data_IF_166748888755
#
_entry.id   IF_166748888755
#
_cell.length_a   1.000
_cell.length_b   1.000
_cell.length_c   1.000
_cell.angle_alpha   90.00
_cell.angle_beta   90.00
_cell.angle_gamma   90.00
#
_symmetry.space_group_name_H-M   'P 1'
#
loop_
_entity.id
_entity.type
_entity.pdbx_description
1 polymer ?
#
# COMPACT_ATOMS: atom_id res chain seq x y z
N UNK A 1 72.61 -22.44 21.37
CA UNK A 1 71.51 -22.75 20.32
C UNK A 1 70.52 -21.88 20.93
N UNK A 2 70.10 -21.02 20.30
CA UNK A 2 69.24 -20.38 20.21
C UNK A 2 69.21 -18.65 19.72
N UNK A 3 69.69 -18.41 18.08
CA UNK A 3 69.73 -17.39 17.53
C UNK A 3 69.59 -18.03 15.52
N UNK A 4 68.47 -18.58 15.23
CA UNK A 4 69.01 -18.77 13.51
C UNK A 4 67.43 -19.50 12.85
N UNK A 5 66.34 -19.02 13.98
CA UNK A 5 64.91 -18.61 13.58
C UNK A 5 64.04 -17.25 12.81
N UNK A 6 64.75 -16.16 13.48
CA UNK A 6 64.29 -15.16 13.54
C UNK A 6 64.69 -14.61 12.02
N UNK A 7 65.66 -14.90 11.75
CA UNK A 7 66.13 -13.88 10.26
C UNK A 7 65.52 -14.51 9.05
N UNK A 8 65.29 -15.96 8.83
CA UNK A 8 64.43 -16.91 7.97
C UNK A 8 63.32 -16.01 7.36
N UNK A 9 61.76 -16.07 8.40
CA UNK A 9 60.82 -15.81 8.31
C UNK A 9 60.75 -13.74 7.58
N UNK A 10 61.53 -13.27 7.62
CA UNK A 10 61.15 -11.83 7.48
C UNK A 10 61.88 -11.96 6.30
N UNK A 11 62.77 -12.90 5.70
CA UNK A 11 63.12 -13.49 3.92
C UNK A 11 62.03 -13.61 2.94
N UNK A 12 61.15 -14.76 3.38
CA UNK A 12 60.28 -14.92 2.50
C UNK A 12 59.17 -13.68 2.64
N UNK A 13 59.27 -12.65 3.56
CA UNK A 13 57.46 -12.12 3.49
C UNK A 13 57.79 -10.77 2.04
N UNK A 14 59.11 -10.52 2.33
CA UNK A 14 59.36 -9.34 1.04
C UNK A 14 59.92 -10.17 -0.37
N UNK A 15 60.03 -11.22 -0.78
CA UNK A 15 60.36 -11.63 -1.27
C UNK A 15 58.75 -12.00 -2.39
N UNK A 16 57.92 -12.29 -1.62
CA UNK A 16 56.23 -12.27 -2.25
C UNK A 16 55.84 -11.27 -2.46
N UNK A 17 56.19 -9.96 -1.70
CA UNK A 17 55.77 -8.65 -2.11
C UNK A 17 56.20 -8.16 -2.86
N UNK A 18 57.72 -8.44 -3.95
CA UNK A 18 57.76 -8.21 -5.14
C UNK A 18 57.70 -8.96 -6.58
N UNK A 19 56.93 -10.06 -6.30
CA UNK A 19 55.90 -10.51 -7.86
C UNK A 19 54.81 -9.65 -7.85
N UNK A 20 54.49 -9.38 -6.73
CA UNK A 20 53.07 -8.27 -7.40
C UNK A 20 53.27 -7.18 -7.76
N UNK A 21 54.19 -6.68 -8.53
CA UNK A 21 54.30 -5.30 -8.67
C UNK A 21 55.68 -5.21 -9.72
N UNK A 22 55.58 -6.10 -10.63
CA UNK A 22 56.60 -6.25 -11.91
C UNK A 22 56.72 -7.46 -12.96
N UNK A 23 55.26 -7.38 -13.39
CA UNK A 23 55.81 -7.67 -15.04
C UNK A 23 54.79 -7.23 -15.97
N UNK A 24 54.51 -5.95 -16.48
CA UNK A 24 54.06 -5.85 -17.86
C UNK A 24 54.68 -6.17 -19.10
N UNK A 25 53.80 -6.38 -20.35
CA UNK A 25 53.85 -7.64 -21.53
C UNK A 25 53.95 -9.20 -21.27
N UNK A 26 52.82 -9.25 -21.62
CA UNK A 26 52.71 -10.29 -22.62
C UNK A 26 51.45 -9.99 -23.18
N UNK A 27 52.01 -9.11 -24.36
CA UNK A 27 50.92 -9.24 -25.43
C UNK A 27 51.63 -9.81 -26.36
N UNK A 28 50.77 -10.66 -27.25
CA UNK A 28 50.74 -10.66 -28.57
C UNK A 28 49.39 -11.56 -29.12
N UNK A 29 48.34 -11.03 -29.66
CA UNK A 29 47.83 -11.68 -30.89
C UNK A 29 46.42 -12.55 -30.14
N UNK A 30 45.19 -11.82 -30.36
CA UNK A 30 44.10 -12.63 -31.30
C UNK A 30 43.24 -11.32 -31.69
N UNK A 31 42.25 -10.90 -33.03
CA UNK A 31 41.88 -10.14 -33.34
C UNK A 31 41.01 -9.75 -32.57
N UNK A 32 41.06 -8.17 -32.84
CA UNK A 32 40.44 -6.72 -32.41
C UNK A 32 38.85 -6.75 -33.09
N UNK A 33 37.74 -7.40 -33.83
CA UNK A 33 36.76 -7.19 -34.13
C UNK A 33 35.45 -7.92 -34.25
N UNK A 34 35.00 -8.29 -32.60
CA UNK A 34 34.03 -8.89 -32.63
C UNK A 34 33.55 -8.53 -30.84
N UNK A 35 34.05 -7.02 -30.45
CA UNK A 35 33.52 -6.82 -29.22
C UNK A 35 32.50 -5.68 -29.45
N UNK A 36 32.50 -5.33 -30.72
CA UNK A 36 31.14 -3.99 -31.22
C UNK A 36 29.90 -4.82 -31.66
N UNK A 37 29.86 -6.19 -31.79
CA UNK A 37 28.32 -6.61 -32.21
C UNK A 37 27.11 -7.26 -30.85
N UNK A 38 27.91 -6.92 -29.71
CA UNK A 38 27.16 -7.15 -28.67
C UNK A 38 26.80 -5.75 -27.57
N UNK A 39 27.46 -4.34 -28.14
CA UNK A 39 27.15 -3.55 -27.58
C UNK A 39 26.14 -2.42 -27.73
N UNK A 40 25.77 -2.72 -29.30
CA UNK A 40 24.78 -2.18 -30.48
C UNK A 40 23.56 -2.59 -30.25
N UNK A 41 23.41 -4.10 -29.64
CA UNK A 41 22.05 -4.62 -29.43
C UNK A 41 21.40 -4.17 -28.31
N UNK A 42 21.58 -3.67 -27.42
CA UNK A 42 20.98 -2.99 -25.81
C UNK A 42 20.82 -1.39 -26.31
N UNK A 43 21.27 -1.11 -27.49
CA UNK A 43 20.92 0.46 -27.40
C UNK A 43 19.96 0.87 -28.79
N UNK A 44 19.12 -0.55 -28.87
CA UNK A 44 17.91 -0.06 -29.56
C UNK A 44 16.64 1.05 -28.93
N UNK A 45 15.71 1.59 -29.36
CA UNK A 45 15.22 3.22 -28.93
C UNK A 45 13.89 2.40 -28.32
N UNK A 46 14.51 1.64 -27.18
CA UNK A 46 13.26 0.84 -26.16
C UNK A 46 12.62 2.49 -25.65
N UNK A 47 11.71 2.62 -26.31
CA UNK A 47 10.57 3.68 -25.40
C UNK A 47 9.87 2.63 -24.60
N UNK A 48 10.43 2.75 -23.31
CA UNK A 48 8.90 1.81 -22.32
C UNK A 48 7.81 2.40 -23.42
N UNK A 49 7.06 1.34 -22.69
CA UNK A 49 5.22 1.24 -23.25
C UNK A 49 4.75 2.70 -21.91
N UNK A 50 4.14 2.96 -22.70
CA UNK A 50 3.73 4.63 -21.69
C UNK A 50 3.09 4.26 -21.15
N UNK A 51 2.85 4.44 -19.57
CA UNK A 51 2.49 4.32 -18.22
C UNK A 51 1.33 3.85 -18.56
N UNK A 52 0.59 2.32 -18.45
CA UNK A 52 -0.98 3.07 -18.65
C UNK A 52 -1.96 3.84 -17.73
N UNK A 53 -2.83 4.18 -19.09
CA UNK A 53 -3.89 5.35 -18.15
C UNK A 53 -4.02 5.31 -16.58
N UNK A 54 -3.80 6.23 -15.95
CA UNK A 54 -4.61 5.96 -14.59
C UNK A 54 -6.35 5.58 -14.39
N UNK A 55 -6.66 4.34 -13.40
CA UNK A 55 -7.79 3.58 -13.46
C UNK A 55 -8.87 4.87 -14.02
N UNK A 56 -9.66 5.12 -14.38
CA UNK A 56 -11.08 5.76 -14.46
C UNK A 56 -11.44 6.42 -13.13
N UNK A 57 -11.90 7.48 -12.69
CA UNK A 57 -12.04 7.96 -11.55
C UNK A 57 -13.73 7.26 -11.47
N UNK A 58 -14.38 7.10 -10.45
CA UNK A 58 -15.74 6.89 -10.27
C UNK A 58 -17.04 7.74 -10.93
N UNK A 59 -17.65 7.92 -11.01
CA UNK A 59 -18.82 8.88 -11.73
C UNK A 59 -18.63 9.86 -10.64
N UNK A 60 -18.95 11.09 -10.91
CA UNK A 60 -18.67 12.46 -10.32
C UNK A 60 -20.29 12.59 -9.77
N UNK A 61 -20.98 13.10 -8.92
CA UNK A 61 -21.80 13.55 -8.10
C UNK A 61 -22.10 15.03 -7.95
N UNK A 62 -23.70 15.55 -8.02
CA UNK A 62 -23.64 16.79 -7.58
C UNK A 62 -24.06 16.98 -6.48
N UNK A 63 -24.31 18.19 -5.80
CA UNK A 63 -24.20 18.51 -4.10
C UNK A 63 -25.61 18.47 -3.69
N UNK A 64 -26.61 18.96 -4.45
CA UNK A 64 -27.88 18.68 -4.28
C UNK A 64 -28.43 17.80 -4.70
N UNK A 65 -28.74 17.12 -5.84
CA UNK A 65 -29.57 15.78 -6.42
C UNK A 65 -28.82 14.39 -5.80
N UNK A 66 -27.19 14.31 -5.93
CA UNK A 66 -27.30 12.78 -5.58
C UNK A 66 -26.43 12.82 -4.00
N UNK A 67 -25.85 14.06 -3.28
CA UNK A 67 -25.56 13.91 -2.17
C UNK A 67 -26.43 14.14 -1.41
N UNK A 68 -27.81 14.96 -1.73
CA UNK A 68 -28.83 15.51 -0.71
C UNK A 68 -28.89 16.71 0.11
N UNK A 69 -27.29 17.19 -0.26
CA UNK A 69 -26.93 18.68 0.39
C UNK A 69 -27.18 19.96 0.43
N UNK A 70 -26.68 20.84 0.62
CA UNK A 70 -27.35 22.33 0.40
C UNK A 70 -26.16 23.18 -0.38
N UNK A 71 -26.16 23.82 -1.75
CA UNK A 71 -25.41 24.33 -2.68
C UNK A 71 -24.69 23.46 -3.16
N UNK A 72 -23.48 24.04 -3.72
CA UNK A 72 -22.42 23.51 -5.23
C UNK A 72 -21.11 23.05 -4.72
N UNK A 73 -20.66 22.12 -5.18
CA UNK A 73 -19.14 21.73 -5.32
C UNK A 73 -18.28 22.18 -5.33
N UNK A 74 -19.01 23.57 -6.21
CA UNK A 74 -17.89 24.77 -6.69
C UNK A 74 -17.78 25.83 -5.58
N UNK A 75 -18.88 25.99 -4.89
CA UNK A 75 -18.75 27.25 -4.19
C UNK A 75 -18.83 26.52 -2.37
N UNK A 76 -19.99 26.29 -2.18
CA UNK A 76 -19.48 25.76 -0.41
C UNK A 76 -21.28 24.45 -0.97
N UNK A 77 -20.81 23.06 -0.84
CA UNK A 77 -21.43 21.94 -0.42
C UNK A 77 -21.74 21.24 1.00
N UNK A 78 -22.51 21.87 1.34
CA UNK A 78 -22.94 21.37 3.42
C UNK A 78 -24.09 20.68 2.89
N UNK A 79 -23.54 19.10 3.49
CA UNK A 79 -24.33 17.65 3.68
C UNK A 79 -25.00 18.04 5.19
N UNK A 80 -26.59 18.08 5.16
CA UNK A 80 -27.20 18.32 6.67
C UNK A 80 -27.73 17.48 7.07
N UNK A 81 -27.69 16.20 6.09
CA UNK A 81 -28.70 14.70 6.66
C UNK A 81 -27.51 12.84 6.38
N UNK A 82 -27.93 12.47 6.46
CA UNK A 82 -27.76 11.58 6.15
C UNK A 82 -27.71 11.29 4.78
N UNK A 83 -26.63 10.52 4.31
CA UNK A 83 -26.07 9.78 2.96
C UNK A 83 -25.49 8.58 2.30
N UNK A 84 -26.80 7.81 2.02
CA UNK A 84 -26.34 6.38 1.55
C UNK A 84 -25.98 6.61 0.41
N UNK A 85 -24.44 6.38 0.12
CA UNK A 85 -24.06 6.13 -1.23
C UNK A 85 -23.84 4.23 -1.66
N UNK A 86 -24.58 3.49 -2.72
CA UNK A 86 -24.34 2.67 -2.79
C UNK A 86 -23.66 1.99 -3.76
N UNK A 87 -22.67 3.59 -4.18
CA UNK A 87 -21.81 2.84 -6.02
C UNK A 87 -20.34 4.08 -5.25
N UNK A 88 -19.65 3.42 -5.88
CA UNK A 88 -18.67 4.25 -5.85
C UNK A 88 -18.60 5.65 -6.65
N UNK A 89 -18.37 6.73 -6.38
CA UNK A 89 -18.24 8.13 -6.48
C UNK A 89 -17.09 9.02 -6.09
N UNK A 90 -16.95 9.74 -7.11
CA UNK A 90 -16.14 10.75 -6.98
C UNK A 90 -16.52 12.21 -6.83
N UNK A 91 -16.51 13.27 -5.39
CA UNK A 91 -17.04 14.64 -5.27
C UNK A 91 -16.17 15.32 -6.00
N UNK A 92 -16.25 16.25 -6.71
CA UNK A 92 -15.13 16.61 -7.26
C UNK A 92 -15.93 18.55 -6.96
N UNK A 93 -14.63 19.51 -6.89
CA UNK A 93 -15.44 21.14 -7.37
C UNK A 93 -14.28 21.77 -6.52
N UNK A 94 -14.31 23.19 -7.09
CA UNK A 94 -13.50 23.81 -6.68
C UNK A 94 -13.84 24.81 -5.35
N UNK A 95 -15.26 24.48 -4.76
CA UNK A 95 -15.26 25.04 -3.31
C UNK A 95 -15.16 23.83 -1.79
N UNK A 96 -15.87 24.28 -1.04
CA UNK A 96 -15.71 23.92 -0.23
C UNK A 96 -16.42 22.25 0.21
N UNK A 97 -16.58 21.43 0.97
CA UNK A 97 -17.52 20.27 1.45
C UNK A 97 -17.33 20.27 2.56
N UNK A 98 -18.40 20.50 3.19
CA UNK A 98 -18.85 20.73 4.81
C UNK A 98 -19.68 19.76 4.78
N UNK A 99 -19.36 18.21 5.79
CA UNK A 99 -20.07 16.96 6.08
C UNK A 99 -20.57 17.47 8.02
N UNK A 100 -21.96 18.38 7.76
CA UNK A 100 -22.22 18.25 9.31
C UNK A 100 -21.87 16.97 10.25
N UNK A 101 -22.52 17.59 11.57
CA UNK A 101 -22.36 16.51 12.60
C UNK A 101 -23.51 15.26 12.39
N UNK A 102 -23.49 14.34 12.69
CA UNK A 102 -24.33 13.53 12.84
C UNK A 102 -24.75 12.37 11.51
N UNK A 103 -23.69 12.62 10.22
CA UNK A 103 -23.79 12.04 9.02
C UNK A 103 -23.11 11.07 8.63
N UNK A 104 -23.73 9.71 8.53
CA UNK A 104 -23.08 8.58 7.86
C UNK A 104 -23.38 8.98 6.62
N UNK A 105 -21.80 9.10 5.96
CA UNK A 105 -21.25 8.23 4.37
C UNK A 105 -21.06 6.84 4.53
N UNK A 106 -21.84 6.23 3.68
CA UNK A 106 -21.95 4.75 3.52
C UNK A 106 -21.00 4.61 1.97
N UNK A 107 -20.86 3.00 2.30
CA UNK A 107 -20.35 2.84 0.77
C UNK A 107 -20.49 1.16 0.53
N UNK A 108 -21.55 0.46 -0.08
CA UNK A 108 -22.45 -0.59 0.44
C UNK A 108 -21.54 -1.79 -0.17
N UNK A 109 -20.45 -1.98 -0.18
CA UNK A 109 -19.81 -3.16 -0.80
C UNK A 109 -18.83 -3.25 -0.86
N UNK A 110 -17.68 -4.69 -0.80
CA UNK A 110 -16.32 -4.47 -0.24
C UNK A 110 -15.76 -3.62 -1.50
N UNK A 111 -14.08 -2.86 -1.46
CA UNK A 111 -13.73 -2.33 -2.53
C UNK A 111 -14.29 -0.97 -3.00
N UNK A 112 -15.71 -0.64 -2.19
CA UNK A 112 -16.37 0.23 -2.82
C UNK A 112 -15.59 1.70 -2.60
N UNK A 113 -15.58 2.50 -3.48
CA UNK A 113 -14.93 3.91 -3.65
C UNK A 113 -15.42 5.23 -3.57
N UNK A 114 -14.78 6.18 -2.62
CA UNK A 114 -15.34 7.17 -2.40
C UNK A 114 -13.86 8.26 -2.54
N UNK A 115 -14.26 9.09 -3.69
CA UNK A 115 -12.91 9.76 -3.80
C UNK A 115 -13.44 11.34 -3.57
N UNK A 116 -12.76 12.35 -3.02
CA UNK A 116 -13.20 13.77 -2.75
C UNK A 116 -12.25 14.36 -3.27
N UNK A 117 -12.24 15.30 -4.36
CA UNK A 117 -11.17 16.57 -4.95
C UNK A 117 -12.02 17.83 -4.80
N UNK A 118 -11.37 18.58 -3.60
CA UNK A 118 -11.59 19.88 -3.52
C UNK A 118 -10.73 20.76 -3.43
N UNK A 119 -10.70 21.88 -4.02
CA UNK A 119 -9.63 22.71 -3.87
C UNK A 119 -9.84 24.00 -3.04
N UNK A 120 -11.09 24.11 -1.98
CA UNK A 120 -11.31 24.38 -1.10
C UNK A 120 -10.66 23.59 0.29
N UNK A 121 -11.73 23.76 1.54
CA UNK A 121 -11.97 23.39 2.93
C UNK A 121 -12.93 21.93 2.39
N UNK A 122 -12.17 20.88 3.21
CA UNK A 122 -12.92 19.71 3.72
C UNK A 122 -13.01 20.02 5.28
N UNK A 123 -14.25 19.30 5.47
CA UNK A 123 -14.58 18.93 7.17
C UNK A 123 -15.46 18.07 6.67
N UNK A 124 -14.70 17.48 8.44
CA UNK A 124 -15.88 16.44 8.34
C UNK A 124 -16.28 16.63 9.98
N UNK A 125 -17.37 16.77 10.85
CA UNK A 125 -18.14 17.35 11.88
C UNK A 125 -18.31 15.66 13.00
N UNK A 126 -18.74 16.51 13.82
CA UNK A 126 -19.30 15.68 15.30
C UNK A 126 -20.00 14.26 14.95
N UNK A 127 -19.67 12.71 15.18
CA UNK A 127 -20.33 11.76 14.73
C UNK A 127 -20.41 11.32 13.43
N UNK A 128 -20.34 12.28 12.46
CA UNK A 128 -19.79 11.61 10.89
C UNK A 128 -18.63 10.67 10.69
N UNK A 129 -19.51 9.23 10.27
CA UNK A 129 -18.35 8.46 9.80
C UNK A 129 -18.83 8.04 8.33
N UNK A 130 -17.86 8.59 8.12
CA UNK A 130 -17.45 7.45 6.26
C UNK A 130 -16.97 6.18 6.54
N UNK A 131 -17.98 5.16 5.57
CA UNK A 131 -17.60 3.65 5.34
C UNK A 131 -17.69 3.51 4.27
N UNK A 132 -16.26 3.14 3.84
CA UNK A 132 -15.76 2.72 2.16
C UNK A 132 -14.45 1.60 2.53
N UNK A 133 -14.43 1.35 0.97
CA UNK A 133 -13.31 0.42 0.74
C UNK A 133 -12.23 1.41 0.31
N UNK A 134 -12.19 2.45 -0.16
CA UNK A 134 -11.56 3.31 -0.63
C UNK A 134 -11.92 4.72 -0.50
N UNK A 135 -10.96 5.23 0.59
CA UNK A 135 -11.32 6.83 0.33
C UNK A 135 -10.39 7.36 0.09
N UNK A 136 -10.39 8.65 -0.92
CA UNK A 136 -9.20 9.52 -0.93
C UNK A 136 -10.08 10.89 -0.69
N UNK A 137 -8.78 11.69 -0.30
CA UNK A 137 -9.44 13.42 -0.35
C UNK A 137 -8.62 14.01 -0.66
N UNK A 138 -8.26 14.95 -1.49
CA UNK A 138 -7.87 16.04 -2.29
C UNK A 138 -7.87 17.37 -1.67
N UNK A 139 -8.01 18.07 -0.93
CA UNK A 139 -8.04 19.25 -0.39
C UNK A 139 -7.14 20.52 -0.17
N UNK A 140 -7.21 21.49 -0.06
CA UNK A 140 -6.19 22.62 0.34
C UNK A 140 -6.46 22.28 1.61
N UNK A 141 -7.45 22.75 2.95
CA UNK A 141 -7.32 21.97 3.69
C UNK A 141 -8.29 20.97 4.04
N UNK A 142 -8.07 20.67 5.54
CA UNK A 142 -8.94 19.06 5.94
C UNK A 142 -8.81 19.54 7.38
N UNK A 143 -9.96 19.65 8.06
CA UNK A 143 -10.54 19.28 9.22
C UNK A 143 -11.13 17.90 9.63
N UNK A 144 -10.69 17.17 10.42
CA UNK A 144 -11.31 16.02 11.08
C UNK A 144 -12.01 16.26 12.34
N UNK A 145 -12.82 16.32 13.03
CA UNK A 145 -13.20 17.09 13.89
C UNK A 145 -13.47 15.95 15.55
N UNK A 146 -13.80 16.30 16.55
CA UNK A 146 -13.52 14.81 17.42
C UNK A 146 -14.96 14.03 17.51
N UNK A 147 -14.25 13.01 17.14
CA UNK A 147 -15.34 11.79 17.18
C UNK A 147 -15.77 11.73 15.74
N UNK A 148 -15.32 12.23 14.92
CA UNK A 148 -14.98 12.01 13.20
C UNK A 148 -14.61 10.80 12.86
N UNK A 149 -14.95 9.48 12.04
CA UNK A 149 -13.88 8.38 11.71
C UNK A 149 -14.70 8.10 10.13
N UNK A 150 -13.16 8.15 9.70
CA UNK A 150 -12.75 7.20 8.05
C UNK A 150 -12.98 6.12 8.53
N UNK A 151 -13.99 5.08 8.28
CA UNK A 151 -13.26 3.65 8.52
C UNK A 151 -13.47 3.01 7.41
N UNK A 152 -12.31 2.21 7.25
CA UNK A 152 -12.16 1.39 5.85
C UNK A 152 -12.21 0.11 6.43
N UNK A 153 -12.20 -0.39 7.65
CA UNK A 153 -12.13 -1.76 8.27
C UNK A 153 -13.09 -2.70 7.80
N UNK A 154 -11.96 -3.76 7.17
CA UNK A 154 -12.60 -4.96 6.62
C UNK A 154 -13.17 -4.67 5.18
N UNK A 155 -13.03 -3.71 4.75
CA UNK A 155 -14.09 -3.32 3.80
C UNK A 155 -13.45 -3.01 2.38
N UNK A 156 -12.06 -3.94 2.24
CA UNK A 156 -11.32 -4.07 0.97
C UNK A 156 -11.55 -4.27 0.17
N UNK A 157 -11.30 -4.34 -1.11
CA UNK A 157 -11.46 -4.80 -2.91
C UNK A 157 -10.65 -5.95 -2.82
N UNK A 158 -10.33 -6.17 -4.01
CA UNK A 158 -9.25 -7.42 -4.25
C UNK A 158 -8.19 -6.73 -3.92
N UNK A 159 -7.10 -7.78 -3.08
CA UNK A 159 -5.60 -7.06 -2.68
C UNK A 159 -4.92 -7.37 -4.44
N UNK A 160 -3.52 -7.07 -3.99
CA UNK A 160 -3.00 -7.06 -5.74
C UNK A 160 -2.84 -8.79 -5.86
N UNK A 161 -2.35 -9.31 -6.66
CA UNK A 161 -2.29 -11.24 -6.97
C UNK A 161 -1.14 -11.43 -6.07
N UNK A 162 -0.56 -10.69 -6.02
CA UNK A 162 0.84 -11.81 -4.75
C UNK A 162 0.61 -11.83 -3.49
N UNK A 163 -0.38 -11.07 -3.00
CA UNK A 163 -0.62 -11.00 -2.09
C UNK A 163 -1.91 -11.41 -0.87
N UNK A 164 -2.87 -12.65 -1.66
CA UNK A 164 -3.95 -13.10 -1.34
C UNK A 164 -3.01 -14.35 -0.53
N UNK A 165 -2.91 -14.36 0.52
CA UNK A 165 -2.81 -15.40 1.92
C UNK A 165 -3.56 -16.58 1.21
N UNK A 166 -3.52 -17.18 -0.32
CA UNK A 166 -4.04 -18.24 -1.00
C UNK A 166 -3.47 -19.54 -0.33
N UNK A 167 -3.82 -19.51 1.40
CA UNK A 167 -3.46 -20.85 1.96
C UNK A 167 -2.88 -22.14 0.94
N UNK A 168 -2.31 -22.92 0.86
CA UNK A 168 -1.81 -23.63 0.37
C UNK A 168 -2.87 -24.61 1.16
N UNK A 169 -4.08 -25.08 0.50
CA UNK A 169 -4.95 -26.02 1.22
C UNK A 169 -5.49 -24.83 2.16
N UNK A 170 -5.73 -25.77 3.83
CA UNK A 170 -6.75 -25.02 4.38
C UNK A 170 -6.08 -24.81 5.84
N UNK A 171 -4.96 -23.82 5.53
CA UNK A 171 -4.31 -23.61 6.42
C UNK A 171 -4.47 -22.26 6.91
N UNK A 172 -5.46 -21.66 6.64
CA UNK A 172 -5.32 -20.19 7.44
C UNK A 172 -4.64 -18.98 7.44
N UNK A 173 -3.32 -19.70 6.08
CA UNK A 173 -2.76 -17.99 6.03
C UNK A 173 -3.06 -16.72 5.24
N UNK A 174 -2.77 -15.84 5.51
CA UNK A 174 -2.90 -14.66 4.90
C UNK A 174 -1.59 -13.27 5.21
N UNK A 175 -1.17 -12.72 3.89
CA UNK A 175 -0.09 -12.08 3.88
C UNK A 175 -0.73 -10.52 4.62
N UNK A 176 0.32 -9.72 4.55
CA UNK A 176 0.67 -8.40 5.03
C UNK A 176 1.32 -7.08 4.27
N UNK A 177 1.02 -5.83 4.35
CA UNK A 177 1.31 -4.98 3.34
C UNK A 177 2.84 -4.71 4.06
N UNK A 178 3.94 -4.45 4.20
CA UNK A 178 4.92 -4.54 4.26
C UNK A 178 6.11 -5.71 5.37
N UNK A 179 4.97 -6.53 5.44
CA UNK A 179 5.06 -7.35 6.51
C UNK A 179 4.23 -9.08 6.26
N UNK A 180 5.15 -10.21 6.76
CA UNK A 180 4.67 -11.55 6.65
C UNK A 180 3.63 -11.64 7.12
N UNK A 181 2.43 -12.13 7.13
CA UNK A 181 1.22 -12.88 8.35
C UNK A 181 1.56 -13.67 9.37
N UNK A 182 0.44 -13.98 9.86
CA UNK A 182 0.77 -15.01 11.05
C UNK A 182 -0.02 -16.82 10.16
N UNK A 183 1.14 -17.81 10.40
CA UNK A 183 0.52 -19.24 10.08
C UNK A 183 -0.33 -19.64 11.24
N UNK A 184 -1.53 -20.17 10.47
CA UNK A 184 -1.97 -20.72 11.83
C UNK A 184 -1.93 -22.54 11.68
N UNK A 185 -0.88 -22.65 12.78
CA UNK A 185 -0.76 -24.42 12.57
C UNK A 185 -1.61 -25.39 13.59
N UNK A 186 -3.01 -25.66 13.09
CA UNK A 186 -3.76 -26.69 13.84
C UNK A 186 -3.21 -27.95 13.67
N UNK A 187 -2.94 -28.19 12.25
CA UNK A 187 -2.31 -29.98 12.34
C UNK A 187 -0.69 -29.93 13.23
N UNK A 188 -1.10 -31.28 13.80
CA UNK A 188 0.26 -31.11 15.31
C UNK A 188 1.24 -32.33 14.36
N UNK A 189 1.41 -32.33 13.26
CA UNK A 189 2.21 -33.04 13.23
C UNK A 189 3.78 -32.18 11.85
N UNK A 190 2.59 -31.15 11.40
CA UNK A 190 3.81 -29.79 10.98
C UNK A 190 4.59 -28.56 12.27
N UNK A 191 5.50 -28.67 11.59
CA UNK A 191 6.80 -27.68 12.88
C UNK A 191 6.00 -26.30 12.25
N UNK A 192 6.17 -24.81 12.78
CA UNK A 192 6.47 -23.76 12.56
C UNK A 192 6.83 -23.26 11.88
N UNK A 193 8.14 -24.17 11.45
CA UNK A 193 9.30 -23.86 10.00
C UNK A 193 8.64 -24.51 8.60
N UNK A 194 7.31 -25.25 8.39
CA UNK A 194 6.48 -26.08 7.83
C UNK A 194 5.65 -25.13 7.16
N UNK A 195 5.11 -24.20 8.05
CA UNK A 195 3.70 -23.26 7.56
C UNK A 195 3.99 -22.05 7.78
N UNK A 196 3.32 -21.08 7.00
CA UNK A 196 3.72 -19.69 6.87
C UNK A 196 2.53 -18.83 6.36
N UNK A 197 2.96 -17.69 7.03
CA UNK A 197 1.46 -16.75 6.61
C UNK A 197 1.02 -16.18 5.31
N UNK A 198 1.57 -15.83 4.86
CA UNK A 198 1.81 -15.42 3.39
C UNK A 198 2.72 -14.47 2.91
N UNK A 199 3.25 -14.29 1.52
CA UNK A 199 3.85 -13.27 1.28
C UNK A 199 3.68 -11.60 1.91
N UNK A 200 4.85 -10.86 1.97
CA UNK A 200 4.88 -9.28 2.49
C UNK A 200 4.70 -8.67 1.10
N UNK A 201 3.87 -7.92 0.72
CA UNK A 201 3.73 -7.52 0.02
C UNK A 201 3.97 -5.34 -0.11
N UNK A 202 4.05 -5.12 -1.18
CA UNK A 202 4.34 -3.56 -1.24
C UNK A 202 5.75 -2.82 -0.66
N UNK A 203 6.63 -3.76 -0.13
CA UNK A 203 8.31 -3.24 0.28
C UNK A 203 8.66 -2.39 -0.84
N UNK A 204 8.51 -2.76 -2.27
CA UNK A 204 8.93 -1.77 -3.13
C UNK A 204 8.30 -0.34 -2.85
N UNK A 205 7.03 -0.36 -2.55
CA UNK A 205 6.30 0.93 -2.43
C UNK A 205 5.84 1.31 -0.86
N UNK A 206 6.51 1.08 0.26
CA UNK A 206 6.46 1.15 1.53
C UNK A 206 6.30 2.31 1.99
N UNK A 207 7.44 3.60 0.93
CA UNK A 207 6.92 5.51 1.26
C UNK A 207 6.11 5.45 0.77
N UNK A 208 4.86 4.89 0.04
CA UNK A 208 4.01 5.24 -0.25
C UNK A 208 2.88 4.44 -1.05
N UNK A 209 2.53 3.81 0.52
CA UNK A 209 1.31 2.57 0.49
C UNK A 209 0.00 3.15 0.01
N UNK A 210 -0.19 1.86 -1.21
CA UNK A 210 -1.30 2.09 -1.43
C UNK A 210 -2.11 0.68 -1.99
N UNK A 211 -2.31 -0.23 -1.34
CA UNK A 211 -2.64 -1.36 -1.69
C UNK A 211 -3.60 -1.83 -0.06
N UNK A 212 -5.31 -2.64 -0.41
CA UNK A 212 -5.95 -3.26 -0.16
C UNK A 212 -5.36 -4.29 0.76
N UNK A 213 -5.29 -4.24 2.30
CA UNK A 213 -5.60 -5.78 2.80
C UNK A 213 -5.78 -7.04 2.30
N UNK A 214 -5.19 -7.47 2.41
CA UNK A 214 -5.64 -8.66 1.95
C UNK A 214 -6.79 -9.89 2.80
N UNK A 215 -7.75 -10.74 2.43
CA UNK A 215 -8.53 -11.38 3.46
C UNK A 215 -7.78 -12.68 4.10
N UNK A 216 -7.97 -12.91 5.42
CA UNK A 216 -7.47 -14.00 6.03
C UNK A 216 -7.95 -15.62 5.27
N UNK A 217 -7.72 -16.40 5.10
CA UNK A 217 -7.74 -17.59 4.92
C UNK A 217 -8.68 -18.27 5.58
N UNK A 218 -9.25 -19.19 5.15
CA UNK A 218 -10.46 -20.32 5.43
C UNK A 218 -9.59 -21.90 5.81
N UNK A 219 -10.35 -22.48 6.90
CA UNK A 219 -9.43 -23.96 7.21
C UNK A 219 -10.95 -24.95 6.77
N UNK A 220 -12.18 -24.54 6.35
CA UNK A 220 -13.31 -25.22 5.66
C UNK A 220 -13.58 -25.11 4.35
N UNK A 221 -13.70 -26.28 3.35
CA UNK A 221 -13.53 -26.81 2.08
C UNK A 221 -14.89 -25.67 1.51
N UNK A 222 -15.87 -25.74 2.26
CA UNK A 222 -17.31 -24.99 2.03
C UNK A 222 -17.67 -23.99 1.98
N UNK A 223 -17.11 -23.42 3.71
CA UNK A 223 -17.87 -22.04 3.75
C UNK A 223 -16.20 -20.97 4.32
N UNK A 224 -15.86 -19.76 3.53
CA UNK A 224 -15.64 -18.79 3.84
C UNK A 224 -15.55 -18.45 5.83
N UNK A 225 -14.69 -18.61 6.34
CA UNK A 225 -14.77 -17.73 7.22
C UNK A 225 -13.64 -17.17 8.01
N UNK A 226 -12.68 -16.68 6.72
CA UNK A 226 -11.93 -15.79 6.66
C UNK A 226 -12.00 -14.20 6.53
N UNK A 227 -11.43 -13.32 7.84
CA UNK A 227 -11.93 -11.85 7.73
C UNK A 227 -11.93 -11.50 6.42
N UNK A 228 -12.41 -9.92 6.38
CA UNK A 228 -12.31 -8.99 5.14
C UNK A 228 -10.81 -8.28 5.37
N UNK A 229 -9.99 -8.10 4.34
CA UNK A 229 -9.07 -7.12 4.30
C UNK A 229 -8.97 -5.54 4.58
N UNK A 230 -8.66 -5.00 5.15
CA UNK A 230 -8.34 -3.26 5.20
C UNK A 230 -8.44 -2.63 4.10
N UNK A 231 -9.10 -1.37 4.31
CA UNK A 231 -9.56 -0.52 3.02
C UNK A 231 -7.99 0.16 2.62
N UNK A 232 -8.08 1.27 1.91
CA UNK A 232 -7.47 2.01 1.39
C UNK A 232 -7.24 3.36 2.05
N UNK A 233 -6.73 4.31 2.04
CA UNK A 233 -7.26 5.64 2.73
C UNK A 233 -5.19 6.79 2.39
N UNK A 234 -5.85 7.67 1.17
CA UNK A 234 -5.19 8.52 1.27
C UNK A 234 -6.06 10.18 1.09
N UNK A 235 -4.82 11.27 2.10
CA UNK A 235 -5.52 12.39 2.41
C UNK A 235 -4.17 13.32 1.91
N UNK A 236 -4.31 13.98 0.69
CA UNK A 236 -3.39 14.74 -0.39
C UNK A 236 -3.86 16.06 0.19
N UNK A 237 -3.30 17.05 1.36
CA UNK A 237 -3.91 18.28 2.30
C UNK A 237 -2.13 19.32 1.73
N UNK A 238 -3.04 20.31 0.58
CA UNK A 238 -1.73 21.29 0.15
C UNK A 238 -1.23 22.40 1.75
N UNK A 239 -2.43 22.80 2.30
CA UNK A 239 -2.28 23.74 3.76
C UNK A 239 -1.91 23.11 4.58
N UNK A 240 -3.25 22.84 4.69
CA UNK A 240 -3.50 22.86 6.68
C UNK A 240 -4.07 21.22 6.54
N UNK A 241 -3.90 20.34 7.45
CA UNK A 241 -4.69 19.11 7.95
C UNK A 241 -4.19 19.25 9.75
N UNK A 242 -5.79 18.80 10.02
CA UNK A 242 -6.28 19.02 11.20
C UNK A 242 -6.63 17.67 11.34
N UNK A 243 -6.77 16.57 12.47
CA UNK A 243 -6.97 15.35 12.98
C UNK A 243 -7.34 14.99 13.89
N UNK A 244 -8.60 15.58 14.67
CA UNK A 244 -9.01 15.14 15.72
C UNK A 244 -10.16 14.25 15.69
N UNK A 245 -9.86 13.48 15.01
CA UNK A 245 -10.98 11.66 15.14
C UNK A 245 -10.34 10.47 14.32
N UNK A 246 -10.75 9.56 13.60
CA UNK A 246 -9.93 8.44 13.50
C UNK A 246 -9.72 7.75 12.22
N UNK A 247 -8.93 7.53 11.77
CA UNK A 247 -8.35 6.82 10.38
C UNK A 247 -8.36 5.31 10.50
N UNK A 248 -9.24 4.76 10.06
CA UNK A 248 -9.05 3.06 10.57
C UNK A 248 -9.06 2.65 9.14
N UNK A 249 -8.04 1.63 8.92
CA UNK A 249 -7.64 0.15 7.72
C UNK A 249 -7.76 -0.58 8.40
N UNK A 250 -8.25 -1.03 9.70
CA UNK A 250 -7.97 -2.30 10.04
C UNK A 250 -7.99 -3.74 9.01
N UNK A 251 -7.75 -4.96 9.44
CA UNK A 251 -8.37 -5.92 9.38
C UNK A 251 -9.87 -6.61 9.78
N UNK A 252 -10.51 -7.09 8.85
CA UNK A 252 -11.74 -7.40 9.48
C UNK A 252 -11.55 -8.86 10.61
N UNK A 253 -12.36 -9.09 11.59
CA UNK A 253 -12.22 -10.22 12.41
C UNK A 253 -12.80 -11.54 11.31
N UNK A 254 -11.83 -12.75 11.62
CA UNK A 254 -12.23 -14.21 11.21
C UNK A 254 -13.25 -15.08 12.24
N UNK A 255 -13.66 -15.54 11.57
CA UNK A 255 -14.70 -16.73 12.48
C UNK A 255 -13.96 -17.54 12.99
N UNK A 256 -14.57 -18.32 13.78
CA UNK A 256 -13.76 -19.53 14.42
C UNK A 256 -12.85 -20.70 13.93
N UNK A 257 -12.53 -20.56 12.46
CA UNK A 257 -12.21 -21.29 11.42
C UNK A 257 -11.69 -20.35 10.66
N UNK A 258 -11.16 -19.35 10.40
CA UNK A 258 -10.59 -18.68 9.71
C UNK A 258 -9.76 -17.93 10.30
N UNK A 259 -8.58 -17.28 9.23
CA UNK A 259 -7.62 -16.08 9.73
C UNK A 259 -8.46 -14.87 10.25
N UNK A 260 -7.99 -13.67 11.01
CA UNK A 260 -8.04 -12.50 10.73
C UNK A 260 -7.97 -11.70 9.21
N UNK A 261 -8.64 -10.84 8.18
CA UNK A 261 -7.59 -10.14 7.41
C UNK A 261 -6.31 -9.14 7.87
N UNK A 262 -5.64 -8.79 6.78
CA UNK A 262 -4.85 -7.94 7.26
C UNK A 262 -5.34 -6.23 6.77
N UNK A 263 -4.62 -5.57 7.81
CA UNK A 263 -4.84 -3.81 7.59
C UNK A 263 -4.39 -4.01 6.63
N UNK A 264 -4.96 -2.21 5.66
CA UNK A 264 -4.59 -2.38 4.53
C UNK A 264 -4.12 -0.78 4.76
N UNK A 265 -3.65 0.25 3.73
CA UNK A 265 -2.72 1.25 3.68
C UNK A 265 -3.15 2.60 3.51
N UNK A 266 -2.81 3.56 4.62
CA UNK A 266 -3.12 4.89 5.07
C UNK A 266 -1.94 5.94 4.64
N UNK A 267 -1.94 6.60 3.83
CA UNK A 267 -1.10 7.88 2.83
C UNK A 267 -1.42 9.05 3.30
N UNK A 268 -0.55 9.77 4.28
CA UNK A 268 -0.79 10.92 4.61
C UNK A 268 0.01 11.90 3.56
N UNK A 269 0.11 12.87 3.28
CA UNK A 269 0.63 13.92 2.36
C UNK A 269 0.22 15.27 2.94
N UNK A 270 0.83 15.86 3.68
CA UNK A 270 0.58 17.00 4.18
C UNK A 270 1.55 18.31 4.48
N UNK A 271 1.11 19.90 4.20
CA UNK A 271 2.35 20.27 4.46
C UNK A 271 3.26 20.46 5.58
N UNK A 272 4.47 20.33 5.86
CA UNK A 272 5.12 20.52 7.36
C UNK A 272 5.09 22.25 7.77
N UNK A 273 4.32 22.38 9.01
CA UNK A 273 4.23 24.01 9.69
C UNK A 273 5.27 24.17 10.23
#
# INVERSE_FOLDING_TARGET
MALSLSFFATLHLTLLFLVFFVNPSAINGYSDEDIDSEFILFHQDYTPPAPPPPPPHPPSVSCEDDLGGVGSLDTTCKIVSNVNITKSVYIEGKGNFYVLPNVTFKCTFLGCEIGINVTGNFTLGENSVILAGTFQLVADNATFSNSSAVNTTGLAGSAPAQTSGTPQGVEGAGGGYGGRGAGCLTDKKKMPEDVWGGDAYGWSTLQTPWSYGSKGGTTSKTVDYGGGGGGRLMLLVDKFLEVNGSLLADGGDGGVKGGGGSGGSIQIRAYKM
#
